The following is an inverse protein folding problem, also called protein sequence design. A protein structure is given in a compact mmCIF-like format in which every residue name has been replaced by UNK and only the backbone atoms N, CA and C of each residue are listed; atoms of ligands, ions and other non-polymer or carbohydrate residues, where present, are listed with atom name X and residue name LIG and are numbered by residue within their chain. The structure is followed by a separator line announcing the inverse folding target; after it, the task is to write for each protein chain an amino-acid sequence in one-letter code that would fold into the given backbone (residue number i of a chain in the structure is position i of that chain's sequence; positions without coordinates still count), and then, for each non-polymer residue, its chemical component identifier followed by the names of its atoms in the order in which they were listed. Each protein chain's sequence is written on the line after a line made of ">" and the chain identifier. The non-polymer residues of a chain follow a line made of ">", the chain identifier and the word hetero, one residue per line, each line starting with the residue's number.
data_IF_843107244888
#
_entry.id   IF_843107244888
#
_cell.length_a   1.000
_cell.length_b   1.000
_cell.length_c   1.000
_cell.angle_alpha   90.00
_cell.angle_beta   90.00
_cell.angle_gamma   90.00
#
_symmetry.space_group_name_H-M   'P 1'
#
loop_
_entity.id
_entity.type
_entity.pdbx_description
1 polymer ?
#
# COMPACT_ATOMS: atom_id res chain seq x y z
N UNK A 1 19.59 33.93 -19.91
CA UNK A 1 19.61 32.83 -19.03
C UNK A 1 18.35 32.49 -17.83
N UNK A 2 17.96 31.49 -18.86
CA UNK A 2 16.74 31.06 -17.78
C UNK A 2 17.09 30.73 -16.50
N UNK A 3 16.11 31.41 -15.39
CA UNK A 3 16.45 30.98 -14.22
C UNK A 3 15.69 29.61 -13.83
N UNK A 4 16.67 28.71 -13.93
CA UNK A 4 15.80 27.29 -13.15
C UNK A 4 15.29 27.62 -11.67
N UNK A 5 14.27 27.31 -12.03
CA UNK A 5 13.41 27.44 -10.46
C UNK A 5 13.50 26.16 -10.03
N UNK A 6 14.47 25.64 -9.05
CA UNK A 6 14.19 24.73 -8.11
C UNK A 6 12.83 24.67 -6.92
N UNK A 7 11.57 24.15 -7.97
CA UNK A 7 11.06 23.91 -6.76
C UNK A 7 11.28 22.43 -6.25
N UNK A 8 11.67 23.03 -5.14
CA UNK A 8 12.02 21.42 -4.24
C UNK A 8 11.03 21.09 -3.88
N UNK A 9 10.80 19.44 -4.35
CA UNK A 9 10.04 18.22 -4.00
C UNK A 9 9.24 18.35 -2.56
N UNK A 10 7.92 18.73 -3.01
CA UNK A 10 7.43 18.48 -1.17
C UNK A 10 7.52 17.62 -0.55
N UNK A 11 8.21 17.54 0.49
CA UNK A 11 8.49 16.24 1.23
C UNK A 11 7.17 15.29 1.90
N UNK A 12 5.82 15.93 1.15
CA UNK A 12 4.29 15.49 1.61
C UNK A 12 3.75 15.41 0.50
N UNK A 13 3.13 14.19 0.00
CA UNK A 13 1.81 14.42 -1.26
C UNK A 13 0.58 14.49 -0.68
N UNK A 14 0.43 14.65 0.52
CA UNK A 14 -0.93 14.97 1.11
C UNK A 14 -1.74 13.78 1.54
N UNK A 15 -3.05 13.71 1.04
CA UNK A 15 -3.82 12.56 1.80
C UNK A 15 -4.64 11.67 0.68
N UNK A 16 -4.79 12.56 -1.02
CA UNK A 16 -4.99 12.16 -1.86
C UNK A 16 -3.43 11.32 -2.72
N UNK A 17 -2.36 12.03 -2.34
CA UNK A 17 -1.06 11.37 -2.75
C UNK A 17 -0.97 10.05 -1.82
N UNK A 18 -0.79 9.73 -0.90
CA UNK A 18 -0.95 9.08 0.09
C UNK A 18 -2.20 7.92 -0.54
N UNK A 19 -3.09 8.39 -0.47
CA UNK A 19 -4.09 6.92 -1.33
C UNK A 19 -3.86 6.72 -2.62
N UNK A 20 -3.18 7.53 -3.62
CA UNK A 20 -2.64 7.14 -5.19
C UNK A 20 -1.21 6.60 -4.92
N UNK A 21 -0.56 6.24 -4.56
CA UNK A 21 0.68 5.71 -3.98
C UNK A 21 0.43 4.29 -3.52
N UNK A 22 -0.68 4.43 -2.44
CA UNK A 22 -0.91 2.95 -1.82
C UNK A 22 -1.69 2.33 -2.49
N UNK A 23 -2.71 3.02 -3.31
CA UNK A 23 -3.55 2.17 -4.06
C UNK A 23 -3.09 1.67 -5.53
N UNK A 24 -2.31 2.50 -5.93
CA UNK A 24 -0.94 1.99 -7.43
C UNK A 24 -0.45 0.84 -6.96
N UNK A 25 0.09 0.73 -5.82
CA UNK A 25 0.36 -0.38 -4.90
C UNK A 25 -0.03 -1.69 -5.09
N UNK A 26 -0.84 -1.79 -4.46
CA UNK A 26 -1.89 -2.42 -4.41
C UNK A 26 -3.37 -3.19 -5.76
N UNK A 27 -3.18 -1.95 -6.47
CA UNK A 27 -4.43 -2.02 -7.23
C UNK A 27 -3.32 -2.79 -8.29
N UNK A 28 -2.81 -3.20 -8.93
CA UNK A 28 -1.88 -3.51 -10.02
C UNK A 28 -1.52 -5.05 -9.59
N UNK A 29 -1.57 -5.10 -8.32
CA UNK A 29 -1.26 -6.86 -7.99
C UNK A 29 -2.99 -7.51 -8.74
N UNK A 30 -4.11 -6.83 -8.85
CA UNK A 30 -5.28 -7.75 -8.86
C UNK A 30 -5.46 -7.90 -10.15
N UNK A 31 -4.62 -7.51 -10.78
CA UNK A 31 -4.64 -7.76 -12.82
C UNK A 31 -4.04 -9.08 -12.62
N UNK A 32 -3.08 -9.25 -11.83
CA UNK A 32 -1.99 -10.44 -11.97
C UNK A 32 -2.42 -11.71 -11.33
N UNK A 33 -2.87 -11.24 -10.17
CA UNK A 33 -3.86 -12.68 -9.65
C UNK A 33 -5.08 -13.16 -9.84
N UNK A 34 -5.71 -12.38 -10.57
CA UNK A 34 -7.20 -12.51 -10.88
C UNK A 34 -6.97 -14.23 -11.95
N UNK A 35 -6.25 -13.97 -12.77
CA UNK A 35 -6.53 -15.24 -13.01
C UNK A 35 -6.07 -16.34 -12.65
N UNK A 36 -4.66 -16.38 -11.74
CA UNK A 36 -4.49 -17.32 -11.56
C UNK A 36 -5.34 -17.72 -10.00
N UNK A 37 -5.97 -17.03 -9.53
CA UNK A 37 -7.12 -17.65 -8.39
C UNK A 37 -8.45 -18.14 -9.41
N UNK A 38 -8.22 -17.63 -9.93
CA UNK A 38 -9.59 -17.97 -11.36
C UNK A 38 -9.58 -19.63 -11.71
N UNK A 39 -8.28 -19.76 -12.08
CA UNK A 39 -7.65 -21.11 -12.50
C UNK A 39 -7.86 -22.24 -11.05
N UNK A 40 -7.60 -21.77 -9.94
CA UNK A 40 -7.90 -22.40 -9.07
C UNK A 40 -8.78 -22.19 -8.22
N UNK A 41 -9.68 -21.03 -7.89
CA UNK A 41 -10.76 -21.07 -7.17
C UNK A 41 -11.96 -21.50 -7.98
N UNK A 42 -11.90 -21.08 -9.34
CA UNK A 42 -13.35 -21.01 -10.21
C UNK A 42 -14.53 -20.17 -9.94
N UNK A 43 -15.64 -20.43 -9.21
CA UNK A 43 -16.78 -19.55 -8.46
C UNK A 43 -16.44 -19.11 -7.18
N UNK A 44 -16.12 -19.83 -6.68
CA UNK A 44 -15.16 -19.13 -5.77
C UNK A 44 -14.32 -17.78 -5.41
N UNK A 45 -13.34 -17.47 -6.53
CA UNK A 45 -13.00 -16.45 -6.50
C UNK A 45 -13.10 -15.28 -5.90
N UNK A 46 -14.55 -14.72 -5.63
CA UNK A 46 -15.09 -13.73 -5.19
C UNK A 46 -14.62 -13.78 -3.94
N UNK A 47 -15.22 -15.17 -2.78
CA UNK A 47 -14.51 -15.09 -1.78
C UNK A 47 -13.36 -14.95 -1.71
N UNK A 48 -12.09 -15.87 -2.30
CA UNK A 48 -10.79 -15.71 -2.05
C UNK A 48 -10.52 -14.06 -1.88
N UNK A 49 -11.04 -13.36 -2.64
CA UNK A 49 -10.56 -11.87 -2.87
C UNK A 49 -11.17 -11.23 -1.47
N UNK A 50 -12.00 -11.60 -1.33
CA UNK A 50 -12.71 -11.24 -0.03
C UNK A 50 -11.92 -11.28 1.18
N UNK A 51 -11.88 -12.45 1.62
CA UNK A 51 -11.04 -13.02 2.62
C UNK A 51 -9.63 -12.70 2.67
N UNK A 52 -9.01 -12.30 1.54
CA UNK A 52 -7.85 -11.71 1.04
C UNK A 52 -8.16 -10.19 1.83
N UNK A 53 -8.69 -9.34 0.86
CA UNK A 53 -9.22 -8.13 1.34
C UNK A 53 -9.08 -7.95 2.97
N UNK A 54 -10.09 -9.33 3.28
CA UNK A 54 -10.00 -9.24 5.33
C UNK A 54 -8.75 -8.72 5.61
N UNK A 55 -7.66 -10.11 5.27
CA UNK A 55 -6.34 -10.36 6.12
C UNK A 55 -5.40 -8.95 5.81
N UNK A 56 -5.85 -8.62 4.42
CA UNK A 56 -4.98 -7.29 3.85
C UNK A 56 -5.19 -6.31 5.10
N UNK A 57 -6.68 -5.40 5.35
CA UNK A 57 -7.44 -4.37 5.84
C UNK A 57 -6.90 -4.78 7.40
N UNK A 58 -6.38 -6.06 8.11
CA UNK A 58 -5.85 -6.32 9.50
C UNK A 58 -4.53 -5.39 9.65
N UNK A 59 -3.89 -6.22 8.51
CA UNK A 59 -2.41 -5.74 8.43
C UNK A 59 -2.53 -4.38 7.98
N UNK A 60 -3.46 -3.36 7.02
CA UNK A 60 -3.08 -2.37 7.02
C UNK A 60 -3.32 -1.26 7.97
N UNK A 61 -4.62 -2.24 9.20
CA UNK A 61 -4.42 -1.20 10.53
C UNK A 61 -3.34 -1.45 11.47
N UNK A 62 -2.82 -2.67 11.27
CA UNK A 62 -1.14 -2.50 12.40
C UNK A 62 -0.34 -1.86 11.74
N UNK A 63 -0.37 -1.25 10.23
CA UNK A 63 0.85 -0.67 9.65
C UNK A 63 0.14 0.82 10.10
N UNK A 64 -0.89 1.46 10.12
CA UNK A 64 -1.63 2.50 10.35
C UNK A 64 -0.95 2.66 12.08
N UNK A 65 -1.09 1.95 12.59
CA UNK A 65 -0.71 2.03 14.32
C UNK A 65 0.45 2.05 14.25
N UNK A 66 1.23 1.34 13.48
CA UNK A 66 2.92 1.34 13.70
C UNK A 66 3.44 2.94 13.23
N UNK A 67 3.27 3.25 11.96
CA UNK A 67 3.36 4.33 11.26
C UNK A 67 2.76 5.50 11.89
N UNK A 68 1.79 5.63 13.15
CA UNK A 68 1.38 6.83 13.84
C UNK A 68 2.04 6.95 15.29
N UNK A 69 2.97 5.88 15.64
CA UNK A 69 4.21 5.41 16.62
C UNK A 69 5.48 5.90 16.41
N UNK A 70 5.64 5.40 15.28
CA UNK A 70 7.15 5.97 14.30
C UNK A 70 6.78 6.14 13.41
N UNK A 71 7.65 7.82 13.83
CA UNK A 71 7.19 9.06 12.33
C UNK A 71 8.99 8.85 11.24
N UNK A 72 8.78 7.45 11.26
CA UNK A 72 10.25 7.66 10.13
C UNK A 72 9.64 6.14 8.90
N UNK A 73 10.83 6.93 7.72
CA UNK A 73 10.21 6.04 6.74
C UNK A 73 10.65 4.66 6.80
N UNK A 74 10.42 3.87 6.14
CA UNK A 74 11.14 2.44 6.32
C UNK A 74 10.17 1.35 6.24
N UNK A 75 8.59 1.53 7.19
CA UNK A 75 7.68 0.75 7.14
C UNK A 75 8.04 -0.70 8.55
N UNK A 76 7.45 -1.76 7.77
CA UNK A 76 8.51 -2.57 8.76
C UNK A 76 9.74 -2.78 9.31
N UNK A 77 10.39 -2.46 8.57
CA UNK A 77 11.93 -2.56 8.65
C UNK A 77 12.26 -1.55 10.08
N UNK A 78 12.10 -0.11 10.04
CA UNK A 78 11.81 0.96 10.60
C UNK A 78 11.34 -0.15 12.20
N UNK A 79 9.90 -0.41 12.22
CA UNK A 79 9.38 -0.91 13.33
C UNK A 79 10.10 -2.08 14.23
N UNK A 80 10.38 -3.02 13.02
CA UNK A 80 11.53 -4.07 13.78
C UNK A 80 12.80 -3.68 14.63
N UNK A 81 13.38 -2.09 14.13
CA UNK A 81 14.06 -1.64 15.18
C UNK A 81 13.53 -1.31 16.52
N UNK A 82 12.16 -1.06 16.62
CA UNK A 82 11.56 -0.65 18.41
C UNK A 82 10.98 -1.87 18.79
N UNK A 83 11.13 -2.89 18.38
CA UNK A 83 10.86 -4.01 18.33
C UNK A 83 12.06 -4.82 19.59
#
# INVERSE_FOLDING_TARGET
>A
MARVVERGLRRTVGVPGLFATAYGNVGSSIYYALGLVAAYALGLTPLVFIFAGYRFALTAKTYAEGASMYHEAGGSSSFARHA
#
